data_IF_749042133372
#
_entry.id   IF_749042133372
#
_cell.length_a   1.000
_cell.length_b   1.000
_cell.length_c   1.000
_cell.angle_alpha   90.00
_cell.angle_beta   90.00
_cell.angle_gamma   90.00
#
_symmetry.space_group_name_H-M   'P 1'
#
loop_
_entity.id
_entity.type
_entity.pdbx_description
1 polymer ?
#
# COMPACT_ATOMS: atom_id res chain seq x y z
N UNK A 1 4.88 34.16 -63.78
CA UNK A 1 6.22 34.45 -63.39
C UNK A 1 5.86 34.58 -61.58
N UNK A 2 6.15 34.01 -61.44
CA UNK A 2 6.04 33.91 -59.45
C UNK A 2 7.26 32.36 -58.82
N UNK A 3 7.77 32.86 -58.18
CA UNK A 3 8.86 32.73 -57.68
C UNK A 3 8.64 31.41 -56.41
N UNK A 4 9.00 30.23 -56.70
CA UNK A 4 8.76 29.09 -55.36
C UNK A 4 10.21 29.68 -54.58
N UNK A 5 10.23 30.02 -53.10
CA UNK A 5 10.62 29.74 -52.19
C UNK A 5 10.92 28.27 -51.40
N UNK A 6 11.46 27.20 -51.67
CA UNK A 6 11.85 26.53 -50.61
C UNK A 6 12.87 26.69 -49.83
N UNK A 7 12.17 26.94 -48.48
CA UNK A 7 13.47 27.02 -47.46
C UNK A 7 12.82 26.23 -46.38
N UNK A 8 12.78 24.90 -45.87
CA UNK A 8 12.38 24.03 -44.91
C UNK A 8 13.88 23.53 -44.67
N UNK A 9 14.67 23.70 -44.00
CA UNK A 9 16.11 22.98 -43.59
C UNK A 9 15.68 22.98 -42.07
N UNK A 10 14.85 22.08 -41.91
CA UNK A 10 15.22 21.27 -40.60
C UNK A 10 16.62 20.76 -40.03
N UNK A 11 16.86 21.60 -39.09
CA UNK A 11 18.20 21.27 -38.28
C UNK A 11 17.34 20.50 -37.81
N UNK A 12 18.10 18.78 -37.43
CA UNK A 12 18.06 18.35 -36.91
C UNK A 12 19.02 18.48 -35.68
N UNK A 13 18.33 18.84 -34.04
CA UNK A 13 19.19 19.13 -33.14
C UNK A 13 20.29 17.44 -33.03
N UNK A 14 21.34 17.83 -33.20
CA UNK A 14 22.39 16.60 -32.43
C UNK A 14 22.06 16.57 -30.98
N UNK A 15 21.21 15.67 -30.26
CA UNK A 15 21.27 15.52 -29.18
C UNK A 15 22.86 14.71 -28.81
N UNK A 16 23.31 15.92 -28.66
CA UNK A 16 24.69 15.39 -27.85
C UNK A 16 24.05 14.96 -26.44
N UNK A 17 24.67 14.27 -26.67
CA UNK A 17 25.06 12.98 -25.47
C UNK A 17 25.47 13.99 -23.69
N UNK A 18 24.79 14.34 -23.57
CA UNK A 18 25.03 14.46 -22.28
C UNK A 18 24.75 14.12 -21.48
N UNK A 19 25.66 13.46 -20.80
CA UNK A 19 25.95 12.43 -19.65
C UNK A 19 25.39 13.46 -18.29
N UNK A 20 24.16 13.11 -18.40
CA UNK A 20 23.19 14.05 -17.11
C UNK A 20 24.76 13.33 -15.89
N UNK A 21 24.71 14.72 -15.50
CA UNK A 21 25.60 14.29 -13.89
C UNK A 21 24.43 14.16 -13.33
N UNK A 22 24.31 12.60 -12.64
CA UNK A 22 23.38 12.72 -11.21
C UNK A 22 24.24 13.53 -9.79
N UNK A 23 23.03 13.86 -9.07
CA UNK A 23 23.97 14.09 -8.17
C UNK A 23 24.14 13.32 -7.28
N UNK A 24 24.96 13.44 -6.50
CA UNK A 24 25.12 12.20 -5.41
C UNK A 24 23.93 12.45 -4.40
N UNK A 25 23.42 13.80 -4.12
CA UNK A 25 22.74 13.32 -3.13
C UNK A 25 21.04 12.72 -3.29
N UNK A 26 20.96 12.42 -4.99
CA UNK A 26 19.94 11.40 -5.49
C UNK A 26 19.95 9.74 -5.27
N UNK A 27 21.47 9.44 -4.35
CA UNK A 27 21.99 8.37 -4.88
C UNK A 27 21.34 7.72 -3.25
N UNK A 28 20.85 9.06 -2.23
CA UNK A 28 20.83 8.35 -0.93
C UNK A 28 19.16 7.83 -1.09
N UNK A 29 18.53 8.98 -1.65
CA UNK A 29 16.64 8.23 -1.23
C UNK A 29 16.76 6.67 -2.34
N UNK A 30 17.30 6.57 -3.73
CA UNK A 30 16.88 5.05 -4.32
C UNK A 30 18.08 4.17 -3.70
N UNK A 31 19.11 4.32 -2.55
CA UNK A 31 19.54 3.61 -1.78
C UNK A 31 18.44 3.04 -0.61
N UNK A 32 17.86 3.92 -0.29
CA UNK A 32 16.75 3.59 1.00
C UNK A 32 15.38 2.82 -0.10
N UNK A 33 15.18 3.19 -1.26
CA UNK A 33 14.23 2.80 -1.95
C UNK A 33 14.95 0.80 -1.78
N UNK A 34 15.88 0.63 -2.35
CA UNK A 34 16.31 -0.32 -2.90
C UNK A 34 16.52 -1.48 -1.59
N UNK A 35 17.02 -0.52 -0.19
CA UNK A 35 16.62 -1.47 0.64
C UNK A 35 15.55 -1.65 0.84
N UNK A 36 14.72 -1.24 0.83
CA UNK A 36 13.44 -1.57 1.15
C UNK A 36 12.91 -2.79 0.40
N UNK A 37 13.20 -2.93 -0.89
CA UNK A 37 13.24 -3.81 -2.20
C UNK A 37 13.63 -5.00 -1.64
N UNK A 38 14.77 -4.95 -0.89
CA UNK A 38 15.91 -5.83 -0.41
C UNK A 38 15.10 -6.73 0.36
N UNK A 39 14.32 -5.82 1.70
CA UNK A 39 14.15 -6.19 2.98
C UNK A 39 12.57 -7.47 2.66
N UNK A 40 11.67 -6.35 1.65
CA UNK A 40 10.76 -7.18 0.76
C UNK A 40 11.07 -8.42 0.53
N UNK A 41 11.63 -9.07 -0.31
CA UNK A 41 12.59 -10.23 -0.70
C UNK A 41 13.34 -10.92 0.30
N UNK A 42 13.75 -10.64 1.24
CA UNK A 42 14.14 -11.37 2.21
C UNK A 42 12.84 -11.98 3.51
N UNK A 43 11.71 -10.94 3.84
CA UNK A 43 10.55 -11.76 3.68
C UNK A 43 10.33 -12.54 3.12
N UNK A 44 10.66 -13.00 2.04
CA UNK A 44 9.56 -14.11 0.91
C UNK A 44 10.66 -14.85 1.06
N UNK A 45 12.18 -14.92 1.22
CA UNK A 45 13.01 -15.82 1.32
C UNK A 45 12.65 -16.74 3.25
N UNK A 46 12.34 -15.79 4.35
CA UNK A 46 12.25 -16.11 5.34
C UNK A 46 10.76 -16.54 5.88
N UNK A 47 9.62 -16.32 5.15
CA UNK A 47 8.27 -16.64 4.67
C UNK A 47 8.50 -18.05 4.21
N UNK A 48 9.36 -18.81 3.18
CA UNK A 48 9.76 -20.02 2.56
C UNK A 48 10.60 -20.81 3.70
N UNK A 49 11.37 -20.29 4.37
CA UNK A 49 11.95 -21.33 5.51
C UNK A 49 10.91 -21.32 7.20
N UNK A 50 9.64 -20.76 6.86
CA UNK A 50 8.73 -20.65 7.55
C UNK A 50 9.28 -19.92 9.06
N UNK A 51 10.40 -18.90 9.16
CA UNK A 51 10.28 -18.42 9.81
C UNK A 51 9.66 -17.09 9.68
N UNK A 52 8.20 -17.27 10.15
CA UNK A 52 7.48 -15.85 9.66
C UNK A 52 7.65 -15.04 10.41
N UNK A 53 7.84 -14.87 11.73
CA UNK A 53 7.91 -13.86 12.89
C UNK A 53 9.22 -13.16 11.79
N UNK A 54 10.57 -13.46 12.06
CA UNK A 54 11.24 -12.72 11.20
C UNK A 54 11.15 -12.18 9.72
N UNK A 55 10.25 -12.70 8.87
CA UNK A 55 9.71 -12.08 7.80
C UNK A 55 8.61 -11.21 7.56
N UNK A 56 8.26 -10.99 8.83
CA UNK A 56 7.02 -9.98 9.82
C UNK A 56 7.99 -8.93 9.77
N UNK A 57 9.01 -8.87 10.93
CA UNK A 57 10.01 -7.92 10.52
C UNK A 57 10.67 -7.42 9.22
N UNK A 58 11.32 -8.33 8.70
CA UNK A 58 11.60 -7.62 7.48
C UNK A 58 10.35 -6.72 6.34
N UNK A 59 9.41 -7.32 6.43
CA UNK A 59 8.00 -6.32 5.88
C UNK A 59 7.82 -5.06 6.75
N UNK A 60 7.88 -5.07 8.06
CA UNK A 60 7.98 -3.92 8.52
C UNK A 60 9.38 -3.13 8.21
N UNK A 61 10.24 -3.38 8.22
CA UNK A 61 11.56 -2.77 7.61
C UNK A 61 11.37 -2.00 6.18
N UNK A 62 10.58 -3.08 5.39
CA UNK A 62 10.44 -2.53 4.23
C UNK A 62 9.20 -1.14 4.03
N UNK A 63 8.45 -1.54 4.48
CA UNK A 63 7.75 -0.36 4.88
C UNK A 63 7.82 1.09 5.56
N UNK A 64 8.81 0.84 6.67
CA UNK A 64 9.39 1.73 7.30
C UNK A 64 10.73 2.35 6.25
N UNK A 65 11.60 1.96 5.41
CA UNK A 65 12.25 2.47 4.34
C UNK A 65 11.50 3.38 3.38
N UNK A 66 10.07 2.48 2.75
CA UNK A 66 9.19 2.86 1.82
C UNK A 66 8.88 4.17 2.16
N UNK A 67 8.31 4.41 3.58
CA UNK A 67 7.85 5.43 4.16
C UNK A 67 8.60 6.71 4.39
N UNK A 68 10.04 6.67 4.48
CA UNK A 68 11.41 7.33 4.61
C UNK A 68 11.64 8.10 3.41
N UNK A 69 11.98 7.22 2.34
CA UNK A 69 12.41 7.70 1.15
C UNK A 69 12.15 8.48 0.10
N UNK A 70 10.71 9.04 -0.19
CA UNK A 70 10.43 10.19 -0.36
C UNK A 70 10.20 10.69 -0.16
N UNK A 71 10.16 11.13 1.31
CA UNK A 71 10.53 12.54 2.62
C UNK A 71 11.55 12.94 2.32
N UNK A 72 13.33 11.69 2.10
CA UNK A 72 14.52 12.09 2.09
C UNK A 72 14.93 12.43 0.86
N UNK A 73 13.97 11.87 -0.26
CA UNK A 73 14.14 12.72 -1.30
C UNK A 73 13.48 14.28 -1.56
N UNK A 74 12.40 14.35 -1.02
CA UNK A 74 11.98 16.11 -0.88
C UNK A 74 12.96 16.76 -0.21
N UNK A 75 13.60 16.36 0.84
CA UNK A 75 14.51 16.93 1.95
C UNK A 75 15.29 17.53 1.08
N UNK A 76 16.22 16.33 0.72
CA UNK A 76 17.21 16.63 -0.18
C UNK A 76 17.23 17.38 -1.81
N UNK A 77 15.61 17.89 -2.11
CA UNK A 77 15.32 17.77 -3.17
C UNK A 77 16.29 17.40 -5.01
N UNK A 78 16.12 16.12 -4.41
CA UNK A 78 16.78 14.96 -5.33
C UNK A 78 15.62 14.28 -6.01
N UNK A 79 14.60 14.60 -6.24
CA UNK A 79 13.77 14.08 -6.70
C UNK A 79 13.62 13.93 -7.97
N UNK A 80 13.56 12.83 -8.89
CA UNK A 80 14.42 12.04 -9.67
C UNK A 80 13.42 11.12 -10.72
N UNK A 81 13.11 11.09 -12.05
CA UNK A 81 12.48 9.86 -12.73
C UNK A 81 12.77 8.81 -12.35
N UNK A 82 14.39 8.52 -12.69
CA UNK A 82 14.43 6.88 -11.42
C UNK A 82 13.97 6.34 -10.68
N UNK A 83 14.16 7.73 -9.66
CA UNK A 83 13.80 7.68 -8.60
C UNK A 83 12.28 7.57 -8.14
N UNK A 84 11.67 7.77 -8.97
CA UNK A 84 9.86 7.50 -8.90
C UNK A 84 9.29 6.07 -9.40
N UNK A 85 10.00 5.88 -10.83
CA UNK A 85 10.36 4.46 -11.52
C UNK A 85 10.53 3.18 -10.46
N UNK A 86 11.59 3.57 -9.49
CA UNK A 86 12.32 2.60 -8.43
C UNK A 86 11.24 2.30 -7.59
N UNK A 87 10.52 3.61 -7.23
CA UNK A 87 9.79 3.29 -5.74
C UNK A 87 8.63 2.18 -6.20
N UNK A 88 8.15 3.30 -7.21
CA UNK A 88 6.81 2.28 -7.56
C UNK A 88 7.05 0.49 -7.96
N UNK A 89 8.40 0.13 -8.40
CA UNK A 89 8.88 -1.16 -7.72
C UNK A 89 9.14 -1.82 -6.82
N UNK A 90 9.46 -0.93 -6.24
CA UNK A 90 9.86 -1.77 -4.87
C UNK A 90 8.31 -1.90 -4.07
N UNK A 91 7.30 -0.34 -4.35
CA UNK A 91 6.13 -0.49 -3.67
C UNK A 91 5.51 -1.98 -4.18
N UNK A 92 5.55 -2.60 -5.33
CA UNK A 92 4.80 -3.64 -5.62
C UNK A 92 5.35 -5.00 -5.75
N UNK A 93 6.78 -4.74 -5.16
CA UNK A 93 7.25 -5.87 -4.67
C UNK A 93 6.96 -6.05 -3.12
N UNK A 94 7.29 -5.04 -2.18
CA UNK A 94 7.19 -4.17 -0.88
C UNK A 94 5.25 -4.78 -0.24
N UNK A 95 4.48 -4.48 -1.02
CA UNK A 95 3.09 -4.66 -0.67
C UNK A 95 2.18 -5.18 -1.25
N UNK A 96 2.65 -6.18 -2.74
CA UNK A 96 2.08 -6.66 -3.86
C UNK A 96 2.50 -7.93 -3.45
N UNK A 97 3.61 -8.28 -3.57
CA UNK A 97 4.28 -9.46 -4.09
C UNK A 97 4.95 -9.98 -2.58
N UNK A 98 5.37 -9.63 -1.77
CA UNK A 98 6.22 -9.99 -0.15
C UNK A 98 5.38 -10.50 0.72
N UNK A 99 3.71 -9.29 0.94
CA UNK A 99 2.76 -10.02 1.68
C UNK A 99 1.76 -11.36 1.09
N UNK A 100 1.85 -11.55 -0.41
CA UNK A 100 1.16 -12.83 -1.04
C UNK A 100 2.04 -13.77 -0.45
N UNK A 101 2.88 -13.87 -0.71
CA UNK A 101 3.88 -14.96 -0.58
C UNK A 101 4.13 -15.09 1.10
N UNK A 102 4.51 -14.57 2.02
CA UNK A 102 4.39 -14.56 2.94
C UNK A 102 2.93 -15.37 3.44
N UNK A 103 1.76 -14.50 2.88
CA UNK A 103 0.07 -15.11 3.58
C UNK A 103 0.44 -17.18 3.00
N UNK A 104 0.69 -16.84 1.61
CA UNK A 104 0.44 -18.25 1.15
C UNK A 104 1.54 -19.09 1.79
N UNK A 105 2.76 -19.02 2.02
CA UNK A 105 3.49 -19.88 3.02
C UNK A 105 2.94 -19.84 4.40
N UNK A 106 2.55 -19.05 5.04
CA UNK A 106 1.97 -19.10 6.43
C UNK A 106 0.27 -19.96 6.72
N UNK A 107 0.03 -19.72 5.05
CA UNK A 107 -1.56 -20.75 4.94
C UNK A 107 -1.68 -22.08 4.86
N UNK A 108 -0.17 -22.34 4.07
CA UNK A 108 0.16 -23.71 3.85
C UNK A 108 1.02 -24.26 4.77
N UNK A 109 1.34 -23.87 5.62
CA UNK A 109 2.65 -24.24 6.43
C UNK A 109 4.06 -24.64 6.39
N UNK A 110 4.59 -23.95 5.74
CA UNK A 110 5.68 -23.32 5.22
C UNK A 110 6.22 -24.36 3.81
N UNK A 111 6.94 -24.30 3.50
CA UNK A 111 7.96 -24.90 2.08
C UNK A 111 7.75 -26.47 1.99
N UNK A 112 7.37 -27.10 3.05
CA UNK A 112 7.05 -28.70 2.75
C UNK A 112 5.39 -28.80 2.28
N UNK A 113 4.63 -27.26 2.84
CA UNK A 113 3.29 -27.45 3.01
C UNK A 113 2.22 -29.06 3.70
N UNK A 114 3.21 -29.22 4.73
CA UNK A 114 3.15 -30.52 5.43
C UNK A 114 1.50 -30.64 5.90
N UNK A 115 0.69 -32.12 5.86
CA UNK A 115 -0.68 -31.59 6.35
C UNK A 115 -1.96 -30.91 5.22
N UNK A 116 -1.50 -30.60 4.00
CA UNK A 116 -2.13 -29.60 3.01
C UNK A 116 -2.38 -30.56 1.84
N UNK A 117 -3.48 -30.85 1.32
CA UNK A 117 -3.54 -31.85 -0.33
C UNK A 117 -2.51 -30.37 -0.96
N UNK A 118 -2.37 -30.88 -2.40
CA UNK A 118 -1.88 -30.29 -3.19
C UNK A 118 -2.95 -29.50 -3.81
N UNK A 119 -4.26 -29.87 -4.00
CA UNK A 119 -5.34 -29.01 -4.35
C UNK A 119 -5.46 -27.55 -3.31
N UNK A 120 -5.16 -27.64 -2.02
CA UNK A 120 -5.62 -26.35 -1.30
C UNK A 120 -4.64 -25.86 -1.47
N UNK A 121 -2.52 -26.28 -1.85
CA UNK A 121 -2.13 -25.20 -2.07
C UNK A 121 -2.13 -24.96 -3.11
N UNK A 122 -2.76 -24.95 -4.22
CA UNK A 122 -2.55 -24.53 -5.61
C UNK A 122 -3.89 -23.27 -5.23
N UNK A 123 -5.04 -23.37 -4.46
CA UNK A 123 -6.01 -22.47 -4.21
C UNK A 123 -5.47 -21.46 -4.06
N UNK A 124 -4.96 -21.56 -2.44
CA UNK A 124 -3.89 -20.52 -2.43
C UNK A 124 -2.99 -19.76 -2.55
N UNK A 125 -2.20 -20.61 -3.51
CA UNK A 125 -1.02 -19.90 -4.01
C UNK A 125 -2.02 -18.74 -5.72
N UNK A 126 -3.48 -19.39 -6.19
CA UNK A 126 -4.16 -18.23 -7.06
C UNK A 126 -4.98 -16.67 -6.28
N UNK A 127 -4.80 -17.37 -4.77
CA UNK A 127 -5.35 -15.93 -4.24
C UNK A 127 -4.23 -15.12 -3.53
N UNK A 128 -3.17 -15.93 -3.68
CA UNK A 128 -1.96 -14.57 -3.10
C UNK A 128 -1.42 -14.24 -4.27
N UNK A 129 -1.11 -14.75 -5.42
CA UNK A 129 -1.45 -14.52 -7.12
C UNK A 129 -1.99 -13.53 -7.31
N UNK A 130 -3.67 -13.46 -6.93
CA UNK A 130 -4.79 -12.39 -7.23
C UNK A 130 -4.39 -10.90 -6.76
N UNK A 131 -4.37 -11.42 -5.09
CA UNK A 131 -3.79 -10.25 -4.60
C UNK A 131 -2.55 -9.30 -5.35
N UNK A 132 -1.78 -10.15 -5.04
CA UNK A 132 -0.64 -9.03 -5.96
C UNK A 132 -0.83 -8.54 -7.04
N UNK A 133 -1.71 -8.98 -8.02
CA UNK A 133 -2.04 -8.91 -9.49
C UNK A 133 -3.02 -7.61 -9.36
N UNK A 134 -3.99 -7.63 -7.92
CA UNK A 134 -4.78 -6.44 -7.97
C UNK A 134 -3.84 -4.76 -7.02
N UNK A 135 -3.01 -5.47 -6.28
CA UNK A 135 -1.69 -4.46 -6.12
C UNK A 135 -1.28 -3.74 -7.27
N UNK A 136 -1.17 -4.72 -8.60
CA UNK A 136 -0.20 -4.51 -9.21
C UNK A 136 -0.82 -3.63 -9.94
N UNK A 137 -1.96 -3.75 -10.75
CA UNK A 137 -3.22 -2.86 -11.26
C UNK A 137 -3.57 -1.59 -10.28
N UNK A 138 -3.48 -1.41 -9.38
CA UNK A 138 -3.77 -0.14 -8.01
C UNK A 138 -2.36 0.58 -8.46
N UNK A 139 -1.85 0.16 -8.24
CA UNK A 139 -0.17 1.03 -9.10
C UNK A 139 -0.40 1.33 -9.67
N UNK A 140 -0.14 0.74 -10.86
CA UNK A 140 -0.72 0.96 -12.00
C UNK A 140 -1.89 2.37 -12.82
N UNK A 141 -2.79 1.88 -12.01
CA UNK A 141 -3.87 3.06 -12.09
C UNK A 141 -3.54 4.19 -11.31
N UNK A 142 -2.70 4.29 -10.29
CA UNK A 142 -2.35 5.45 -9.63
C UNK A 142 -1.45 6.25 -10.66
N UNK A 143 -0.43 5.52 -11.11
CA UNK A 143 0.63 6.38 -11.78
C UNK A 143 -0.25 6.28 -12.61
N UNK A 144 -0.77 6.76 -13.74
CA UNK A 144 -2.25 7.25 -14.54
C UNK A 144 -2.69 7.91 -14.21
N UNK A 145 -3.09 8.37 -13.06
CA UNK A 145 -4.05 9.06 -12.80
C UNK A 145 -3.65 10.83 -12.31
N UNK A 146 -2.26 10.53 -11.98
CA UNK A 146 -1.34 11.76 -11.41
C UNK A 146 -0.97 12.72 -12.73
N UNK A 147 -1.56 12.43 -13.80
CA UNK A 147 -1.46 13.42 -14.89
C UNK A 147 -2.98 13.80 -15.00
N UNK A 148 -3.55 13.34 -14.34
CA UNK A 148 -4.77 14.36 -15.25
C UNK A 148 -5.74 14.67 -14.42
N UNK A 149 -6.45 15.86 -14.36
CA UNK A 149 -7.23 16.89 -13.29
C UNK A 149 -8.44 16.21 -12.36
N UNK A 150 -8.20 16.12 -11.31
CA UNK A 150 -9.21 15.39 -10.12
C UNK A 150 -10.54 16.76 -9.51
N UNK A 151 -11.91 15.94 -9.99
CA UNK A 151 -12.93 16.34 -9.59
C UNK A 151 -12.65 17.14 -7.87
N UNK A 152 -13.32 18.32 -7.55
CA UNK A 152 -13.20 18.93 -6.12
C UNK A 152 -13.50 17.90 -4.98
N UNK A 153 -14.12 17.11 -5.21
CA UNK A 153 -14.78 16.08 -4.39
C UNK A 153 -13.70 15.43 -3.96
N UNK A 154 -13.06 14.84 -4.65
CA UNK A 154 -11.90 13.65 -4.81
C UNK A 154 -10.50 14.45 -3.92
N UNK A 155 -10.37 15.14 -3.78
CA UNK A 155 -9.05 15.84 -3.16
C UNK A 155 -9.48 15.06 -1.32
N UNK A 156 -10.25 14.66 -0.83
CA UNK A 156 -10.54 14.22 0.33
C UNK A 156 -10.20 12.70 0.28
N UNK A 157 -10.02 12.08 -0.73
CA UNK A 157 -10.33 10.53 -0.80
C UNK A 157 -9.34 10.06 -1.42
N UNK A 158 -8.78 9.08 -1.32
CA UNK A 158 -7.91 8.10 -2.03
C UNK A 158 -8.88 7.15 -3.03
N UNK A 159 -8.14 6.57 -3.77
CA UNK A 159 -8.96 5.96 -4.88
C UNK A 159 -8.70 3.89 -4.72
N UNK A 160 -9.63 4.01 -3.66
CA UNK A 160 -8.89 1.96 -2.99
C UNK A 160 -8.49 2.22 -2.45
N UNK A 161 -7.93 1.27 -1.50
CA UNK A 161 -7.11 0.91 -0.23
C UNK A 161 -5.94 1.13 -1.02
N UNK A 162 -4.83 2.45 0.00
CA UNK A 162 -3.13 2.55 -0.18
C UNK A 162 -2.64 1.31 -0.14
N UNK A 163 -1.85 1.01 -0.88
CA UNK A 163 -0.86 -0.20 -0.91
C UNK A 163 -0.22 -0.91 0.52
N UNK A 164 0.23 0.07 1.43
CA UNK A 164 0.76 -0.09 2.42
C UNK A 164 -0.65 -0.41 3.68
N UNK A 165 -1.85 0.07 3.08
CA UNK A 165 -2.97 -0.07 4.10
C UNK A 165 -3.28 -1.42 3.59
N UNK A 166 -3.50 -1.90 2.48
CA UNK A 166 -3.75 -3.28 1.69
C UNK A 166 -2.96 -4.75 2.40
N UNK A 167 -1.25 -3.89 2.50
CA UNK A 167 -0.24 -5.13 3.14
C UNK A 167 -0.55 -5.31 4.29
N UNK A 168 -1.04 -4.02 5.07
CA UNK A 168 -1.25 -4.38 6.69
C UNK A 168 -2.76 -4.87 7.02
N UNK A 169 -3.88 -4.77 6.24
CA UNK A 169 -4.91 -5.34 6.04
C UNK A 169 -4.98 -7.15 6.22
N UNK A 170 -4.22 -7.19 4.74
CA UNK A 170 -3.97 -8.90 4.37
C UNK A 170 -3.19 -9.59 5.74
N UNK A 171 -1.93 -8.85 5.94
CA UNK A 171 -1.11 -9.60 7.07
C UNK A 171 -1.74 -9.31 8.66
N UNK A 172 -2.90 -8.69 8.19
CA UNK A 172 -3.77 -8.94 9.96
C UNK A 172 -4.03 -9.84 10.87
N UNK A 173 -4.52 -10.78 10.14
CA UNK A 173 -4.74 -12.51 10.64
C UNK A 173 -3.80 -13.16 11.48
N UNK A 174 -2.63 -12.60 10.46
CA UNK A 174 -1.54 -13.68 10.96
C UNK A 174 -0.30 -12.79 11.91
N UNK A 175 -0.73 -11.80 11.82
CA UNK A 175 -0.42 -11.12 13.21
C UNK A 175 -0.97 -11.55 14.61
N UNK A 176 -2.07 -10.97 14.40
CA UNK A 176 -3.23 -11.39 15.29
C UNK A 176 -3.07 -12.86 16.14
N UNK A 177 -2.60 -13.94 14.56
CA UNK A 177 -2.53 -15.50 15.06
C UNK A 177 -1.15 -15.66 15.95
N UNK A 178 -0.24 -15.30 15.54
CA UNK A 178 1.05 -15.12 16.03
C UNK A 178 1.00 -14.63 17.49
N UNK A 179 0.51 -13.21 17.61
CA UNK A 179 0.02 -12.42 19.06
C UNK A 179 -0.25 -13.47 20.22
N UNK A 180 -1.51 -14.37 19.56
CA UNK A 180 -2.55 -14.87 20.48
C UNK A 180 -2.33 -16.38 20.67
N UNK A 181 -1.47 -17.11 20.05
CA UNK A 181 -0.47 -18.35 20.07
C UNK A 181 -0.82 -18.95 21.57
N UNK A 182 -0.33 -17.97 22.92
CA UNK A 182 -0.18 -18.37 23.47
C UNK A 182 -1.56 -18.05 24.89
N UNK A 183 -2.57 -16.80 24.29
CA UNK A 183 -3.44 -16.70 25.15
C UNK A 183 -4.72 -17.49 24.62
N UNK A 184 -4.82 -17.34 23.56
CA UNK A 184 -6.47 -17.94 22.75
C UNK A 184 -5.98 -18.89 21.97
N UNK A 185 -5.53 -20.04 22.14
CA UNK A 185 -5.28 -20.64 20.78
C UNK A 185 -6.16 -21.39 20.02
N UNK A 186 -7.71 -21.11 20.32
CA UNK A 186 -8.58 -21.29 19.07
C UNK A 186 -8.94 -20.35 18.21
N UNK A 187 -9.09 -19.12 18.95
CA UNK A 187 -9.01 -18.26 18.04
C UNK A 187 -7.38 -17.69 17.01
N UNK A 188 -6.21 -18.50 17.63
CA UNK A 188 -5.19 -18.18 16.84
C UNK A 188 -5.59 -19.19 15.19
N UNK A 189 -5.98 -20.14 16.29
CA UNK A 189 -5.92 -21.80 15.00
C UNK A 189 -7.26 -21.05 14.02
N UNK A 190 -8.01 -20.47 14.61
CA UNK A 190 -9.29 -20.12 13.83
C UNK A 190 -8.56 -19.16 12.07
N UNK A 191 -7.87 -18.27 12.74
CA UNK A 191 -7.09 -17.21 11.68
C UNK A 191 -6.18 -17.94 10.91
N UNK A 192 -5.88 -18.78 11.15
CA UNK A 192 -4.48 -19.50 10.59
C UNK A 192 -5.04 -20.46 9.42
N UNK A 193 -6.54 -20.36 9.22
CA UNK A 193 -7.30 -21.26 8.33
C UNK A 193 -7.10 -21.01 7.42
N UNK A 194 -6.73 -21.86 6.01
CA UNK A 194 -6.40 -21.61 4.39
C UNK A 194 -7.94 -21.06 4.17
N UNK A 195 -9.16 -21.35 4.71
CA UNK A 195 -10.15 -20.46 4.29
C UNK A 195 -10.50 -19.17 4.58
N UNK A 196 -10.44 -18.71 5.58
CA UNK A 196 -10.08 -17.15 6.40
C UNK A 196 -8.77 -16.67 5.59
N UNK A 197 -7.75 -17.21 5.59
CA UNK A 197 -6.58 -16.72 5.01
C UNK A 197 -6.67 -16.41 3.62
N UNK A 198 -7.49 -16.88 2.92
CA UNK A 198 -8.06 -17.00 1.20
C UNK A 198 -9.14 -15.94 1.30
N UNK A 199 -10.08 -15.92 1.44
CA UNK A 199 -10.84 -14.70 2.19
C UNK A 199 -10.20 -13.70 2.12
N UNK A 200 -9.09 -13.03 2.80
CA UNK A 200 -8.28 -12.12 3.23
C UNK A 200 -8.09 -11.50 2.02
N UNK A 201 -7.19 -12.42 1.06
CA UNK A 201 -6.46 -12.20 0.19
C UNK A 201 -7.19 -12.39 -0.80
N UNK A 202 -8.57 -12.51 -0.82
CA UNK A 202 -9.61 -11.82 -2.40
C UNK A 202 -10.04 -10.47 -1.84
N UNK A 203 -10.90 -10.49 -0.54
CA UNK A 203 -11.76 -9.53 -0.26
C UNK A 203 -10.50 -8.17 0.23
N UNK A 204 -9.42 -8.24 0.50
CA UNK A 204 -8.79 -6.87 0.13
C UNK A 204 -7.93 -6.77 -1.20
N UNK A 205 -7.58 -8.04 -2.25
CA UNK A 205 -6.83 -7.49 -3.27
C UNK A 205 -8.22 -6.54 -3.89
N UNK A 206 -9.84 -7.00 -4.18
CA UNK A 206 -10.72 -6.63 -4.44
C UNK A 206 -11.05 -5.33 -3.77
N UNK A 207 -10.48 -4.63 -2.53
CA UNK A 207 -10.64 -3.55 -2.12
C UNK A 207 -9.80 -2.39 -2.85
N UNK A 208 -8.26 -3.35 -2.88
CA UNK A 208 -7.10 -2.17 -3.48
C UNK A 208 -7.68 -1.97 -4.94
N UNK A 209 -7.85 -3.18 -5.98
CA UNK A 209 -8.57 -2.87 -7.18
C UNK A 209 -9.37 -1.85 -7.57
N UNK A 210 -10.71 -1.82 -6.54
CA UNK A 210 -11.94 -0.97 -6.36
C UNK A 210 -11.76 0.29 -6.38
N UNK A 211 -12.70 1.06 -7.10
CA UNK A 211 -12.57 2.21 -6.91
C UNK A 211 -13.07 3.48 -5.75
N UNK A 212 -13.37 1.91 -4.14
CA UNK A 212 -13.93 3.06 -3.59
C UNK A 212 -13.13 3.52 -2.24
N UNK A 213 -13.89 5.15 -2.11
CA UNK A 213 -12.88 6.18 -1.57
C UNK A 213 -12.68 5.66 0.03
N UNK A 214 -11.48 6.05 0.15
CA UNK A 214 -10.78 5.57 1.53
C UNK A 214 -10.42 7.23 2.09
N UNK A 215 -10.59 7.24 3.53
CA UNK A 215 -10.17 8.77 4.03
C UNK A 215 -9.14 8.57 3.70
N UNK A 216 -8.04 9.85 3.30
CA UNK A 216 -7.23 10.57 3.02
C UNK A 216 -6.95 11.32 4.82
N UNK A 217 -5.93 11.01 5.58
CA UNK A 217 -5.59 11.08 6.89
C UNK A 217 -5.31 12.67 6.85
N UNK A 218 -4.47 13.00 5.69
CA UNK A 218 -4.08 14.50 5.33
C UNK A 218 -5.02 15.67 5.34
N UNK A 219 -6.43 15.16 5.28
CA UNK A 219 -7.39 15.72 5.22
C UNK A 219 -8.36 16.21 6.60
N UNK A 220 -7.96 15.69 7.51
CA UNK A 220 -8.21 16.01 8.93
C UNK A 220 -7.57 16.87 9.43
N UNK A 221 -8.79 17.91 9.65
CA UNK A 221 -8.54 19.41 10.57
C UNK A 221 -8.86 18.94 11.78
N UNK A 222 -7.68 18.77 13.07
CA UNK A 222 -8.25 18.59 14.16
C UNK A 222 -8.32 20.49 15.03
N UNK A 223 -9.48 20.48 15.22
CA UNK A 223 -10.01 21.58 16.15
C UNK A 223 -8.59 21.72 17.54
N UNK A 224 -8.18 23.08 17.94
CA UNK A 224 -7.08 22.94 18.96
C UNK A 224 -7.47 22.25 19.85
N UNK A 225 -9.05 22.21 20.32
CA UNK A 225 -9.56 21.93 21.96
C UNK A 225 -9.03 20.53 21.62
N UNK A 226 -9.16 19.89 20.73
CA UNK A 226 -9.60 18.09 21.08
C UNK A 226 -7.83 17.78 20.85
N UNK A 227 -6.62 18.73 20.66
CA UNK A 227 -5.35 18.38 20.63
C UNK A 227 -4.83 17.77 22.11
N UNK A 228 -5.33 18.01 23.04
CA UNK A 228 -4.94 17.06 24.48
C UNK A 228 -5.56 15.70 23.91
N UNK A 229 -6.58 15.31 23.82
CA UNK A 229 -7.39 14.29 23.63
C UNK A 229 -6.48 13.13 22.68
N UNK A 230 -5.99 14.12 21.05
CA UNK A 230 -5.11 13.45 20.54
C UNK A 230 -3.75 12.58 20.95
N UNK A 231 -3.15 13.93 21.60
CA UNK A 231 -1.79 13.38 22.19
C UNK A 231 -1.84 12.48 23.18
N UNK A 232 -3.28 12.53 24.22
CA UNK A 232 -3.32 11.11 25.03
C UNK A 232 -3.85 9.88 24.14
N UNK A 233 -4.35 10.00 23.25
CA UNK A 233 -4.73 8.88 22.06
C UNK A 233 -3.42 8.28 21.76
N UNK A 234 -2.39 9.13 21.28
CA UNK A 234 -0.94 8.59 20.89
C UNK A 234 -0.21 8.15 21.93
N UNK A 235 0.04 8.56 23.60
CA UNK A 235 0.63 8.32 24.05
C UNK A 235 0.05 7.18 24.95
N UNK A 236 -1.15 6.57 24.98
CA UNK A 236 -1.57 5.33 25.14
C UNK A 236 -1.48 4.18 23.77
N UNK A 237 -1.29 4.92 22.73
CA UNK A 237 -0.86 3.83 21.61
C UNK A 237 0.30 3.28 21.77
N UNK A 238 1.54 4.48 21.89
CA UNK A 238 2.85 4.08 22.28
C UNK A 238 2.95 3.28 23.53
N UNK A 239 2.28 3.46 24.68
CA UNK A 239 2.29 2.32 25.81
C UNK A 239 2.11 1.00 25.23
N UNK A 240 1.07 0.83 24.98
CA UNK A 240 0.29 -0.55 24.33
C UNK A 240 1.49 -1.09 23.17
N UNK A 241 2.36 -0.09 22.61
CA UNK A 241 2.85 -0.77 21.59
C UNK A 241 4.02 -1.36 22.43
N UNK A 242 4.44 -1.12 23.35
CA UNK A 242 5.87 -1.34 24.19
C UNK A 242 5.39 -2.20 24.87
N UNK A 243 3.61 -2.34 25.24
CA UNK A 243 3.49 -3.57 25.71
C UNK A 243 3.41 -4.59 25.56
N UNK A 244 2.93 -4.66 24.44
CA UNK A 244 2.76 -5.94 23.29
C UNK A 244 2.48 -5.35 21.93
N UNK A 245 3.53 -5.93 21.75
CA UNK A 245 3.84 -5.07 20.11
C UNK A 245 2.69 -5.68 18.90
N UNK A 246 2.95 -7.00 19.50
CA UNK A 246 2.11 -7.61 18.14
C UNK A 246 0.47 -7.24 18.15
N UNK A 247 0.26 -7.78 19.20
CA UNK A 247 -1.32 -7.39 19.53
C UNK A 247 -1.93 -6.12 19.36
N UNK A 248 -0.85 -4.89 19.44
CA UNK A 248 -1.19 -3.67 19.65
C UNK A 248 -1.23 -3.44 17.81
N UNK A 249 -0.36 -3.81 16.90
CA UNK A 249 -0.19 -3.71 15.39
C UNK A 249 -1.64 -4.75 14.96
N UNK A 250 -1.69 -5.36 15.54
CA UNK A 250 -2.99 -6.29 14.91
C UNK A 250 -4.38 -5.90 15.43
N UNK A 251 -4.54 -5.56 16.50
CA UNK A 251 -5.72 -4.74 16.60
C UNK A 251 -5.34 -3.53 15.94
N UNK A 252 -4.84 -2.71 15.82
CA UNK A 252 -4.89 -1.47 14.68
C UNK A 252 -5.12 -1.75 13.45
N UNK A 253 -4.82 -2.95 12.80
CA UNK A 253 -4.91 -3.49 11.37
C UNK A 253 -6.32 -3.92 11.49
N UNK A 254 -6.85 -4.37 12.62
CA UNK A 254 -8.62 -5.16 12.44
C UNK A 254 -9.49 -3.92 12.16
N UNK A 255 -9.12 -2.73 13.61
CA UNK A 255 -9.56 -1.13 13.61
C UNK A 255 -9.49 -0.61 12.48
N UNK A 256 -8.66 -0.91 11.34
CA UNK A 256 -8.30 -0.23 10.08
C UNK A 256 -8.94 -0.88 8.80
N UNK A 257 -9.39 -2.49 8.88
CA UNK A 257 -10.17 -3.15 8.41
C UNK A 257 -11.63 -2.59 8.45
N UNK A 258 -11.92 -1.97 9.92
CA UNK A 258 -13.44 -1.80 10.41
C UNK A 258 -13.63 -0.54 9.76
N UNK A 259 -12.93 0.49 9.76
CA UNK A 259 -12.87 1.69 8.72
C UNK A 259 -13.65 1.78 7.54
N UNK A 260 -13.05 0.99 6.74
CA UNK A 260 -13.48 0.71 4.94
C UNK A 260 -14.77 0.51 4.65
N UNK A 261 -15.62 -0.05 5.11
CA UNK A 261 -16.91 0.00 4.90
C UNK A 261 -17.86 1.40 5.51
N UNK A 262 -17.06 1.75 6.87
CA UNK A 262 -17.90 2.94 7.15
C UNK A 262 -17.44 4.06 5.89
N UNK A 263 -16.17 4.41 5.67
CA UNK A 263 -15.79 5.47 4.60
C UNK A 263 -16.35 5.52 3.41
N UNK A 264 -16.85 3.85 2.63
CA UNK A 264 -17.71 3.88 1.95
C UNK A 264 -19.05 4.24 2.27
N UNK A 265 -19.50 4.56 3.45
CA UNK A 265 -20.90 5.19 3.49
C UNK A 265 -21.03 6.57 3.76
N UNK A 266 -19.50 7.21 4.21
CA UNK A 266 -19.64 8.50 4.33
C UNK A 266 -18.91 9.10 2.89
N UNK A 267 -18.16 8.41 1.98
CA UNK A 267 -18.44 8.99 0.84
C UNK A 267 -19.81 8.78 -0.16
N UNK A 268 -20.39 8.00 -0.38
CA UNK A 268 -21.81 7.65 -0.52
C UNK A 268 -22.40 9.25 -0.27
N UNK A 269 -22.66 9.35 0.96
CA UNK A 269 -23.43 10.84 1.55
C UNK A 269 -22.88 12.18 0.47
N UNK A 270 -21.46 12.25 0.73
CA UNK A 270 -20.60 13.31 0.57
C UNK A 270 -21.07 13.34 -0.78
N UNK A 271 -21.00 12.39 -1.90
CA UNK A 271 -21.28 11.98 -3.58
C UNK A 271 -22.96 12.86 -3.26
N UNK A 272 -24.15 12.20 -3.04
CA UNK A 272 -25.07 12.29 -3.06
C UNK A 272 -25.67 14.12 -3.06
N UNK A 273 -25.13 14.72 -1.89
CA UNK A 273 -25.44 15.92 -1.33
C UNK A 273 -24.41 16.54 -2.27
N UNK A 274 -22.98 16.56 -2.98
CA UNK A 274 -22.77 17.46 -4.26
C UNK A 274 -23.17 17.12 -5.46
N UNK A 275 -24.16 16.13 -5.54
CA UNK A 275 -24.84 15.82 -6.49
C UNK A 275 -26.29 16.44 -6.97
N UNK A 276 -26.58 16.68 -5.75
CA UNK A 276 -27.94 17.31 -4.93
C UNK A 276 -27.80 18.92 -5.54
N UNK A 277 -26.59 19.23 -4.74
CA UNK A 277 -26.30 20.67 -5.03
C UNK A 277 -26.28 21.10 -6.32
N UNK A 278 -25.40 20.82 -7.60
CA UNK A 278 -24.95 20.55 -8.57
C UNK A 278 -26.39 21.10 -9.79
N UNK A 279 -27.20 19.89 -9.07
CA UNK A 279 -28.61 19.71 -9.73
C UNK A 279 -29.58 20.78 -9.33
N UNK A 280 -29.15 21.41 -8.42
CA UNK A 280 -30.24 22.90 -7.50
C UNK A 280 -29.29 23.87 -8.01
N UNK A 281 -28.20 23.63 -8.73
CA UNK A 281 -27.86 25.28 -9.29
C UNK A 281 -28.03 25.32 -10.44
N UNK A 282 -28.02 23.96 -11.36
CA UNK A 282 -28.62 23.88 -13.15
C UNK A 282 -29.57 24.28 -13.34
N UNK A 283 -30.73 24.31 -12.37
CA UNK A 283 -32.40 24.91 -12.20
C UNK A 283 -32.57 25.88 -11.96
N UNK A 284 -31.26 26.77 -11.31
CA UNK A 284 -31.60 28.38 -10.80
C UNK A 284 -31.25 29.00 -11.87
N UNK A 285 -30.22 28.51 -13.14
CA UNK A 285 -29.69 29.50 -14.18
C UNK A 285 -30.78 28.97 -15.52
#
# INVERSE_FOLDING_TARGET
MGKFRLRGRRRRRHESGQTERVPLRSIVPNLITSTAACAGITSISLSSEGRFVDAMVALLIACICDGMDGRVARLLKAASKLGAELDSLADFVNFGVAPAMFMFYWLTGGPLHEGFSPHVVRVVLGGALFYALCDCFRLARFNTMLEQPTLPYWKHFFTGVPAPGGCWMVLTPAILSIALQDRTPELSAFLRRPEFGMFMLLFVGMLMASRLPTISLKSIHIKRGFMPYVMAGLLLLLTCLFMDFWITLGVVGALYILTVPLTGAIFLKVRSKYERDLTAEANKG
#
